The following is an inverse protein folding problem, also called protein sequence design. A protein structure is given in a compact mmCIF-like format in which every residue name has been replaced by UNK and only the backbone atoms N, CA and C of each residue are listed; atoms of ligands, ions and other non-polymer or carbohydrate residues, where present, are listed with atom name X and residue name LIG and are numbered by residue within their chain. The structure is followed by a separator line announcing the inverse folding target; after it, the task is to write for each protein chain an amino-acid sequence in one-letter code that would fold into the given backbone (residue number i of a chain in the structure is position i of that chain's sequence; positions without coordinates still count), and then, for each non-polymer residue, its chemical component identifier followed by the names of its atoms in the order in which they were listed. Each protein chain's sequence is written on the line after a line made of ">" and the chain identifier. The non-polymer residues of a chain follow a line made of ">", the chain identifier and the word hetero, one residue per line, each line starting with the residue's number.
data_IF_466268859263
#
_entry.id   IF_466268859263
#
_cell.length_a   1.000
_cell.length_b   1.000
_cell.length_c   1.000
_cell.angle_alpha   90.00
_cell.angle_beta   90.00
_cell.angle_gamma   90.00
#
_symmetry.space_group_name_H-M   'P 1'
#
loop_
_entity.id
_entity.type
_entity.pdbx_description
1 polymer ?
#
# COMPACT_ATOMS: atom_id res chain seq x y z
N UNK A 1 -6.83 -26.09 11.22
CA UNK A 1 -5.90 -24.92 11.94
C UNK A 1 -6.99 -23.99 12.11
N UNK A 2 -7.46 -23.95 13.67
CA UNK A 2 -8.14 -22.41 13.96
C UNK A 2 -7.68 -20.79 13.55
N UNK A 3 -9.07 -20.30 12.95
CA UNK A 3 -8.67 -19.29 12.50
C UNK A 3 -7.68 -18.13 13.19
N UNK A 4 -7.99 -18.53 14.86
CA UNK A 4 -7.64 -18.01 16.05
C UNK A 4 -6.03 -18.34 16.14
N UNK A 5 -5.43 -19.57 15.61
CA UNK A 5 -4.03 -19.67 15.82
C UNK A 5 -3.37 -19.01 14.43
N UNK A 6 -4.07 -19.21 13.40
CA UNK A 6 -3.48 -17.86 12.05
C UNK A 6 -3.30 -16.33 12.64
N UNK A 7 -4.08 -15.99 13.48
CA UNK A 7 -4.04 -14.05 13.48
C UNK A 7 -3.12 -14.32 15.15
N UNK A 8 -2.91 -15.38 15.51
CA UNK A 8 -1.72 -15.34 17.06
C UNK A 8 -0.50 -15.46 16.26
N UNK A 9 -0.14 -16.57 15.12
CA UNK A 9 1.04 -16.33 14.39
C UNK A 9 1.46 -15.10 13.66
N UNK A 10 0.18 -14.30 12.84
CA UNK A 10 0.69 -13.47 11.99
C UNK A 10 1.05 -12.19 12.82
N UNK A 11 0.59 -11.84 14.02
CA UNK A 11 0.73 -11.02 14.93
C UNK A 11 2.26 -11.21 15.66
N UNK A 12 2.95 -12.32 15.79
CA UNK A 12 4.19 -12.74 16.44
C UNK A 12 4.84 -12.49 15.22
N UNK A 13 4.31 -13.03 13.95
CA UNK A 13 5.58 -12.71 12.65
C UNK A 13 5.77 -11.14 12.43
N UNK A 14 4.78 -10.47 12.36
CA UNK A 14 4.82 -9.00 12.42
C UNK A 14 5.31 -8.09 13.30
N UNK A 15 5.37 -8.59 14.47
CA UNK A 15 5.67 -7.75 15.87
C UNK A 15 7.58 -8.16 15.67
N UNK A 16 7.89 -9.84 15.53
CA UNK A 16 9.18 -9.89 15.20
C UNK A 16 10.13 -8.99 13.93
N UNK A 17 9.29 -8.56 12.75
CA UNK A 17 9.81 -7.99 11.95
C UNK A 17 9.82 -6.39 11.78
N UNK A 18 9.01 -6.09 13.31
CA UNK A 18 8.81 -3.98 13.19
C UNK A 18 9.68 -4.55 14.01
N UNK A 19 10.40 -5.19 15.06
CA UNK A 19 11.47 -4.88 16.02
C UNK A 19 12.52 -5.57 15.04
N UNK A 20 12.95 -6.02 14.37
CA UNK A 20 13.95 -5.99 13.22
C UNK A 20 13.85 -5.03 12.41
N UNK A 21 13.18 -4.50 11.63
CA UNK A 21 13.23 -3.02 10.73
C UNK A 21 13.61 -1.76 12.01
N UNK A 22 13.20 -1.71 13.18
CA UNK A 22 13.36 -0.69 14.16
C UNK A 22 14.75 -0.84 14.93
N UNK A 23 15.79 -1.67 14.78
CA UNK A 23 16.84 -2.09 15.56
C UNK A 23 17.74 -1.02 14.38
N UNK A 24 17.72 -1.01 13.06
CA UNK A 24 18.50 0.10 12.28
C UNK A 24 17.86 1.44 11.98
N UNK A 25 17.51 2.09 13.42
CA UNK A 25 16.40 3.94 13.05
C UNK A 25 16.72 4.54 12.26
N UNK A 26 18.07 4.84 11.49
CA UNK A 26 18.40 5.41 10.65
C UNK A 26 18.17 5.49 9.49
N UNK A 27 18.08 3.71 8.63
CA UNK A 27 17.87 3.38 8.28
C UNK A 27 16.30 3.83 7.57
N UNK A 28 15.77 3.61 8.70
CA UNK A 28 14.58 3.48 8.65
C UNK A 28 13.81 4.76 8.44
N UNK A 29 14.61 5.79 9.05
CA UNK A 29 14.06 7.38 8.88
C UNK A 29 14.48 7.82 7.63
N UNK A 30 15.75 7.39 7.00
CA UNK A 30 15.76 7.89 6.07
C UNK A 30 14.80 7.14 4.69
N UNK A 31 14.42 5.98 4.80
CA UNK A 31 13.49 5.24 3.99
C UNK A 31 12.14 6.01 3.73
N UNK A 32 11.63 5.95 5.42
CA UNK A 32 10.60 6.62 5.77
C UNK A 32 10.53 8.30 5.18
N UNK A 33 11.46 8.86 5.10
CA UNK A 33 11.50 10.27 4.77
C UNK A 33 11.45 10.17 3.27
N UNK A 34 11.82 9.28 2.54
CA UNK A 34 12.74 9.57 1.21
C UNK A 34 10.89 8.80 0.69
N UNK A 35 10.63 7.97 1.27
CA UNK A 35 9.24 7.45 0.61
C UNK A 35 7.87 8.73 0.58
N UNK A 36 8.42 9.49 1.69
CA UNK A 36 7.16 10.75 1.84
C UNK A 36 7.37 11.87 1.13
N UNK A 37 8.98 11.88 0.34
CA UNK A 37 9.00 13.21 -0.42
C UNK A 37 8.59 12.76 -1.63
N UNK A 38 8.88 11.43 -2.19
CA UNK A 38 8.64 11.11 -3.61
C UNK A 38 7.40 11.14 -3.83
N UNK A 39 6.56 10.96 -2.57
CA UNK A 39 4.81 10.94 -3.04
C UNK A 39 4.13 12.14 -2.83
N UNK A 40 5.14 13.07 -1.80
CA UNK A 40 4.65 14.36 -1.98
C UNK A 40 4.96 15.57 -2.95
N UNK A 41 6.02 15.21 -3.93
CA UNK A 41 6.26 15.59 -5.31
C UNK A 41 4.92 15.13 -6.18
N UNK A 42 4.54 14.17 -6.25
CA UNK A 42 3.13 13.94 -7.21
C UNK A 42 2.26 14.85 -6.52
N UNK A 43 1.34 15.34 -5.06
CA UNK A 43 0.94 15.83 -5.01
C UNK A 43 1.30 17.20 -4.83
N UNK A 44 2.96 18.11 -5.37
CA UNK A 44 3.00 18.82 -5.86
C UNK A 44 2.60 19.25 -7.22
N UNK A 45 2.46 18.64 -8.21
CA UNK A 45 2.18 18.44 -9.18
C UNK A 45 0.82 18.65 -9.59
N UNK A 46 0.07 18.44 -8.70
CA UNK A 46 -1.27 19.17 -8.33
C UNK A 46 -1.54 20.13 -8.02
N UNK A 47 -0.80 20.77 -6.77
CA UNK A 47 -0.86 21.97 -6.26
C UNK A 47 0.14 22.92 -7.50
N UNK A 48 0.99 22.18 -8.29
CA UNK A 48 1.41 23.35 -9.74
C UNK A 48 0.05 23.77 -10.52
N UNK A 49 -0.26 22.44 -10.82
CA UNK A 49 -1.51 22.67 -12.01
C UNK A 49 -2.59 23.65 -11.71
N UNK A 50 -2.99 23.72 -10.43
CA UNK A 50 -4.40 24.59 -9.74
C UNK A 50 -4.12 26.16 -9.31
N UNK A 51 -2.47 26.30 -9.73
CA UNK A 51 -1.97 27.44 -9.58
C UNK A 51 -1.97 28.04 -11.06
N UNK A 52 -2.07 27.43 -11.83
CA UNK A 52 -2.34 28.16 -13.21
C UNK A 52 -4.27 28.11 -13.81
N UNK A 53 -4.65 27.25 -13.08
CA UNK A 53 -6.41 26.90 -13.24
C UNK A 53 -7.11 26.94 -11.52
N UNK A 54 -7.93 27.98 -11.47
CA UNK A 54 -8.71 27.79 -10.17
C UNK A 54 -9.70 26.62 -9.97
N UNK A 55 -10.39 26.68 -11.63
CA UNK A 55 -11.13 25.76 -11.69
C UNK A 55 -10.78 24.58 -12.87
N UNK A 56 -10.60 23.28 -12.74
CA UNK A 56 -10.29 22.42 -13.77
C UNK A 56 -11.69 21.41 -13.73
N UNK A 57 -12.60 21.77 -15.05
CA UNK A 57 -13.80 20.72 -15.15
C UNK A 57 -14.54 20.66 -14.41
N UNK A 58 -14.77 22.19 -13.82
CA UNK A 58 -15.78 22.11 -12.45
C UNK A 58 -15.41 21.39 -11.49
N UNK A 59 -13.77 21.38 -10.71
CA UNK A 59 -13.41 20.47 -9.89
C UNK A 59 -12.54 21.58 -9.02
N UNK A 60 -12.59 21.87 -7.91
CA UNK A 60 -11.79 22.83 -7.32
C UNK A 60 -10.27 22.18 -6.56
N UNK A 61 -9.41 22.80 -6.29
CA UNK A 61 -7.96 22.43 -5.86
C UNK A 61 -8.84 21.19 -4.61
N UNK A 62 -9.33 21.96 -3.48
CA UNK A 62 -9.68 21.39 -2.17
C UNK A 62 -10.10 19.56 -2.81
N UNK A 63 -11.09 19.86 -3.74
CA UNK A 63 -12.30 18.38 -4.11
C UNK A 63 -10.75 17.55 -4.48
N UNK A 64 -10.29 17.23 -5.52
CA UNK A 64 -8.99 16.97 -5.77
C UNK A 64 -8.08 16.61 -5.37
N UNK A 65 -7.44 17.50 -3.74
CA UNK A 65 -6.81 17.19 -2.83
C UNK A 65 -7.45 16.20 -1.93
N UNK A 66 -8.92 16.44 -1.76
CA UNK A 66 -9.96 15.18 -1.23
C UNK A 66 -9.68 13.70 -1.50
N UNK A 67 -10.26 13.94 -3.04
CA UNK A 67 -9.89 12.66 -3.78
C UNK A 67 -8.40 11.84 -3.89
N UNK A 68 -7.51 12.85 -3.93
CA UNK A 68 -6.66 12.29 -3.83
C UNK A 68 -5.65 11.79 -2.20
N UNK A 69 -6.26 12.32 -1.39
CA UNK A 69 -5.90 11.95 -0.15
C UNK A 69 -6.27 10.54 0.14
N UNK A 70 -7.92 10.74 0.31
CA UNK A 70 -8.67 9.54 0.06
C UNK A 70 -8.10 8.07 -0.86
N UNK A 71 -7.58 8.27 -1.69
CA UNK A 71 -7.21 7.34 -2.73
C UNK A 71 -6.06 6.90 -2.54
N UNK A 72 -5.08 7.83 -1.90
CA UNK A 72 -4.03 7.70 -1.28
C UNK A 72 -3.33 6.98 -0.17
N UNK A 73 -4.55 7.35 1.13
CA UNK A 73 -4.83 6.31 2.05
C UNK A 73 -5.28 4.69 1.42
N UNK A 74 -6.47 4.76 0.43
CA UNK A 74 -6.87 3.38 0.24
C UNK A 74 -5.46 2.71 -0.66
N UNK A 75 -4.83 3.20 -1.61
CA UNK A 75 -3.55 2.76 -2.05
C UNK A 75 -2.51 2.15 -0.78
N UNK A 76 -2.09 2.85 -0.07
CA UNK A 76 -1.21 3.24 0.94
C UNK A 76 -1.19 2.02 1.82
N UNK A 77 -2.40 1.41 2.04
CA UNK A 77 -2.76 0.49 3.00
C UNK A 77 -3.15 -0.78 2.29
N UNK A 78 -3.36 -0.71 0.97
CA UNK A 78 -3.40 -1.97 -0.15
C UNK A 78 -1.95 -2.48 0.01
N UNK A 79 -0.92 -1.69 -0.10
CA UNK A 79 0.58 -1.68 -0.25
C UNK A 79 1.16 -2.39 1.04
N UNK A 80 0.29 -1.68 2.16
CA UNK A 80 0.99 -2.27 3.14
C UNK A 80 0.68 -3.42 3.89
N UNK A 81 -0.41 -3.93 3.30
CA UNK A 81 -0.78 -5.56 3.69
C UNK A 81 -0.93 -6.51 2.38
N UNK A 82 -0.22 -6.16 1.22
CA UNK A 82 -0.38 -6.99 0.31
C UNK A 82 0.76 -6.65 -0.75
N UNK A 83 1.54 -5.75 -0.84
CA UNK A 83 2.17 -5.31 -1.80
C UNK A 83 3.71 -6.04 -2.37
N UNK A 84 4.13 -7.18 -1.18
CA UNK A 84 5.06 -7.57 -1.36
C UNK A 84 4.31 -9.02 -2.14
N UNK A 85 3.25 -9.11 -2.67
CA UNK A 85 2.51 -9.91 -3.46
C UNK A 85 3.52 -9.26 -4.99
N UNK A 86 4.11 -8.19 -5.21
CA UNK A 86 4.30 -8.24 -6.43
C UNK A 86 6.08 -8.38 -6.60
N UNK A 87 6.85 -8.67 -5.36
CA UNK A 87 7.86 -9.56 -5.69
C UNK A 87 7.99 -10.90 -5.46
N UNK A 88 6.76 -11.78 -5.30
CA UNK A 88 6.85 -12.96 -5.68
C UNK A 88 7.32 -13.64 -6.58
N UNK A 89 7.07 -13.05 -7.46
CA UNK A 89 8.01 -13.29 -9.64
C UNK A 89 9.43 -13.81 -9.15
N UNK A 90 9.94 -12.74 -7.89
CA UNK A 90 11.59 -12.77 -7.36
C UNK A 90 11.48 -13.94 -6.29
N UNK A 91 11.13 -14.15 -5.46
CA UNK A 91 11.21 -15.32 -4.75
C UNK A 91 11.05 -16.44 -4.96
N UNK A 92 10.01 -16.59 -6.45
CA UNK A 92 10.22 -18.40 -6.95
C UNK A 92 11.42 -18.25 -7.93
N UNK A 93 11.75 -17.51 -8.49
CA UNK A 93 13.31 -17.56 -9.47
C UNK A 93 14.32 -17.82 -8.57
N UNK A 94 14.20 -17.34 -7.43
CA UNK A 94 15.72 -17.28 -6.39
C UNK A 94 15.71 -18.73 -5.11
N UNK A 95 14.39 -18.98 -5.34
CA UNK A 95 13.83 -20.55 -4.77
C UNK A 95 13.53 -20.24 -3.48
N UNK A 96 13.15 -19.19 -2.88
CA UNK A 96 12.91 -18.77 -1.71
C UNK A 96 11.66 -19.01 -1.34
N UNK A 97 10.95 -19.12 -2.29
CA UNK A 97 9.66 -19.37 -2.21
C UNK A 97 9.21 -21.16 -1.88
N UNK A 98 9.53 -21.71 -1.95
CA UNK A 98 10.45 -23.12 -2.02
C UNK A 98 10.26 -23.54 -0.14
N UNK A 99 11.06 -22.26 0.41
CA UNK A 99 11.41 -22.31 2.21
C UNK A 99 9.74 -22.05 2.87
N UNK A 100 9.32 -21.00 2.01
CA UNK A 100 7.24 -20.40 2.05
C UNK A 100 6.64 -22.07 2.77
N UNK A 101 7.26 -22.93 1.69
CA UNK A 101 6.17 -23.95 1.40
C UNK A 101 6.56 -24.98 2.34
N UNK A 102 7.55 -25.00 2.67
CA UNK A 102 7.49 -26.10 3.83
C UNK A 102 7.27 -25.72 5.27
N UNK A 103 6.84 -23.88 5.52
CA UNK A 103 6.76 -24.08 6.86
C UNK A 103 5.40 -24.31 7.03
N UNK A 104 4.93 -24.72 8.23
CA UNK A 104 3.63 -24.91 8.51
C UNK A 104 2.42 -23.71 8.71
N UNK A 105 2.59 -22.98 7.92
CA UNK A 105 1.36 -21.69 8.02
C UNK A 105 0.79 -21.68 6.79
N UNK A 106 -0.33 -20.91 6.71
CA UNK A 106 -0.69 -20.62 5.63
C UNK A 106 0.35 -19.63 4.62
N UNK A 107 0.20 -20.60 3.22
CA UNK A 107 1.00 -19.82 2.49
C UNK A 107 0.94 -18.12 2.45
N UNK A 108 -0.12 -17.90 2.01
CA UNK A 108 -0.78 -16.18 1.79
C UNK A 108 -0.61 -15.52 2.95
N UNK A 109 -0.58 -15.94 4.38
CA UNK A 109 -0.60 -15.55 5.70
C UNK A 109 0.85 -15.05 5.70
N UNK A 110 2.15 -16.41 5.13
CA UNK A 110 3.34 -15.74 5.43
C UNK A 110 4.03 -14.51 4.52
N UNK A 111 3.38 -15.31 3.02
CA UNK A 111 4.13 -13.94 2.07
C UNK A 111 3.30 -12.40 2.52
N UNK A 112 2.26 -12.48 2.72
CA UNK A 112 1.82 -11.16 3.20
C UNK A 112 2.42 -10.69 4.91
N UNK A 113 2.52 -11.30 5.43
CA UNK A 113 3.71 -10.95 6.98
C UNK A 113 4.94 -10.98 6.19
N UNK A 114 5.59 -11.62 5.16
CA UNK A 114 7.08 -11.44 4.96
C UNK A 114 7.56 -10.32 4.71
N UNK A 115 7.25 -8.69 3.84
CA UNK A 115 7.64 -7.55 4.08
C UNK A 115 6.46 -6.49 4.85
N UNK A 116 6.12 -6.59 5.98
CA UNK A 116 5.44 -5.35 6.70
C UNK A 116 6.29 -4.51 6.37
N UNK A 117 7.11 -3.48 5.23
CA UNK A 117 7.48 -2.83 5.10
C UNK A 117 7.32 -1.56 5.88
N UNK A 118 8.15 -1.23 7.39
CA UNK A 118 7.48 0.41 7.64
C UNK A 118 7.90 1.45 7.13
N UNK A 119 9.04 1.13 6.09
CA UNK A 119 9.83 2.04 4.94
C UNK A 119 8.32 2.41 4.47
N UNK A 120 7.04 1.98 3.97
CA UNK A 120 5.50 2.62 3.52
C UNK A 120 4.35 3.53 4.48
N UNK A 121 5.17 3.51 5.32
CA UNK A 121 4.56 4.55 6.42
C UNK A 121 4.51 5.82 5.92
N UNK A 122 5.64 6.02 5.12
CA UNK A 122 6.10 7.45 4.57
C UNK A 122 4.50 7.83 3.83
N UNK A 123 4.55 7.07 3.03
CA UNK A 123 3.13 7.24 2.14
C UNK A 123 1.90 7.39 2.64
N UNK A 124 1.72 6.46 3.96
CA UNK A 124 0.62 6.56 4.82
C UNK A 124 0.71 7.88 5.15
N UNK A 125 1.87 8.27 5.80
CA UNK A 125 1.60 9.69 6.44
C UNK A 125 1.06 10.86 5.75
N UNK A 126 1.92 11.04 4.76
CA UNK A 126 1.64 12.43 3.43
C UNK A 126 -0.12 11.94 2.84
N UNK A 127 0.04 10.80 2.49
CA UNK A 127 -1.91 10.45 2.40
C UNK A 127 -2.91 11.25 3.21
N UNK A 128 -2.21 10.55 4.77
CA UNK A 128 -3.30 11.25 5.71
C UNK A 128 -2.88 12.81 6.07
N UNK A 129 -1.63 13.27 5.83
CA UNK A 129 -1.42 14.93 5.51
C UNK A 129 -2.17 15.76 4.77
N UNK A 130 -2.18 14.68 3.30
CA UNK A 130 -3.27 15.45 2.06
C UNK A 130 -4.68 15.70 2.67
N UNK A 131 -5.21 14.69 3.03
CA UNK A 131 -6.52 13.99 3.51
C UNK A 131 -6.74 15.04 4.69
N UNK A 132 -6.08 15.39 5.24
CA UNK A 132 -6.75 16.18 6.96
C UNK A 132 -6.23 17.57 6.62
N UNK A 133 -5.40 18.21 5.34
CA UNK A 133 -5.66 19.09 5.47
C UNK A 133 -6.36 19.60 4.11
N UNK A 134 -6.68 18.49 3.00
CA UNK A 134 -7.88 19.45 2.26
C UNK A 134 -9.47 19.02 2.73
N UNK A 135 -9.85 17.81 4.14
CA UNK A 135 -10.88 18.22 4.96
C UNK A 135 -11.42 19.42 5.69
N UNK A 136 -9.59 19.61 6.09
CA UNK A 136 -9.78 21.38 6.95
C UNK A 136 -10.06 22.30 6.26
N UNK A 137 -9.15 22.66 4.92
CA UNK A 137 -9.56 23.97 3.79
C UNK A 137 -11.14 23.84 2.82
N UNK A 138 -11.36 22.35 2.78
CA UNK A 138 -12.92 22.16 2.25
C UNK A 138 -14.22 22.84 2.63
N UNK A 139 -14.84 23.55 1.67
CA UNK A 139 -16.02 24.07 2.60
C UNK A 139 -17.18 23.21 2.46
N UNK A 140 -16.87 21.93 3.54
CA UNK A 140 -17.83 20.77 3.95
C UNK A 140 -19.23 21.07 4.33
N UNK A 141 -20.05 20.66 4.46
CA UNK A 141 -21.08 20.76 5.07
C UNK A 141 -21.28 19.36 5.48
N UNK A 142 -20.68 18.67 7.26
CA UNK A 142 -20.60 18.33 7.74
C UNK A 142 -22.29 17.29 8.58
N UNK A 143 -22.35 16.05 7.26
CA UNK A 143 -23.52 15.17 7.98
C UNK A 143 -22.98 14.12 7.88
N UNK A 144 -23.68 13.55 9.16
CA UNK A 144 -23.27 11.93 9.87
C UNK A 144 -22.58 11.08 8.02
N UNK A 145 -23.17 11.04 7.47
CA UNK A 145 -23.09 10.11 6.21
C UNK A 145 -21.98 10.58 5.76
N UNK A 146 -21.75 12.02 5.55
CA UNK A 146 -20.42 12.47 5.09
C UNK A 146 -18.96 11.82 6.25
N UNK A 147 -18.90 11.99 6.73
CA UNK A 147 -18.23 11.66 7.95
C UNK A 147 -18.00 9.46 7.68
N UNK A 148 -18.46 9.20 7.32
CA UNK A 148 -18.96 7.95 7.13
C UNK A 148 -18.26 7.26 6.31
N UNK A 149 -18.45 8.37 4.58
CA UNK A 149 -18.17 8.05 3.73
C UNK A 149 -16.00 7.88 3.95
N UNK A 150 -15.80 8.76 4.43
CA UNK A 150 -13.80 8.56 4.45
C UNK A 150 -13.72 7.43 4.92
N UNK A 151 -13.85 6.70 6.11
CA UNK A 151 -13.41 5.35 6.40
C UNK A 151 -14.04 4.63 5.17
N UNK A 152 -15.22 4.65 4.93
CA UNK A 152 -15.64 3.58 4.07
C UNK A 152 -15.06 4.15 2.42
N UNK A 153 -14.88 4.96 2.39
CA UNK A 153 -14.05 5.18 1.30
C UNK A 153 -12.44 4.90 0.96
N UNK A 154 -11.90 4.77 2.28
CA UNK A 154 -10.22 4.55 2.72
C UNK A 154 -10.72 2.78 1.89
N UNK A 155 -11.35 2.28 2.90
CA UNK A 155 -11.45 0.50 3.07
C UNK A 155 -11.91 0.08 1.46
N UNK A 156 -12.92 0.89 0.93
CA UNK A 156 -12.89 0.45 -0.60
C UNK A 156 -11.73 0.42 -1.33
N UNK A 157 -10.97 2.15 -1.29
CA UNK A 157 -10.00 2.01 -2.03
C UNK A 157 -8.80 0.93 -2.15
N UNK A 158 -8.84 0.59 -0.25
CA UNK A 158 -7.64 -0.39 -0.27
C UNK A 158 -7.74 -1.66 -0.50
N UNK A 159 -9.89 -2.16 -0.56
CA UNK A 159 -10.13 -3.11 -1.39
C UNK A 159 -9.91 -3.50 -2.96
N UNK A 160 -9.75 -2.40 -3.81
CA UNK A 160 -9.65 -1.98 -5.07
C UNK A 160 -8.09 -2.11 -5.45
N UNK A 161 -7.59 -1.22 -5.03
CA UNK A 161 -6.15 -1.67 -4.82
C UNK A 161 -5.52 -3.24 -4.73
N UNK A 162 -5.64 -3.19 -3.71
CA UNK A 162 -5.61 -5.14 -3.08
C UNK A 162 -5.65 -5.72 -4.21
N UNK A 163 -7.03 -6.00 -4.45
CA UNK A 163 -7.05 -6.53 -5.72
C UNK A 163 -6.49 -7.11 -6.93
N UNK A 164 -6.37 -5.19 -7.39
CA UNK A 164 -5.09 -5.00 -8.39
C UNK A 164 -4.13 -5.48 -8.57
N UNK A 165 -3.50 -5.52 -7.05
CA UNK A 165 -1.90 -6.28 -7.12
C UNK A 165 -2.13 -7.57 -7.13
N UNK A 166 -2.97 -8.45 -6.54
CA UNK A 166 -3.29 -9.73 -6.68
C UNK A 166 -3.51 -9.65 -8.26
N UNK A 167 -4.16 -9.49 -8.94
CA UNK A 167 -4.07 -9.29 -10.01
C UNK A 167 -2.96 -9.53 -11.32
N UNK A 168 -2.50 -8.13 -10.84
CA UNK A 168 -0.74 -8.11 -11.29
C UNK A 168 -0.30 -9.42 -11.22
N UNK A 169 0.34 -9.51 -10.07
CA UNK A 169 1.05 -10.44 -9.54
C UNK A 169 0.26 -11.95 -10.01
N UNK A 170 -0.74 -12.32 -10.33
CA UNK A 170 -1.30 -13.74 -11.32
C UNK A 170 -1.01 -13.30 -12.83
N UNK A 171 -0.71 -12.73 -13.28
CA UNK A 171 -0.58 -12.18 -14.77
C UNK A 171 0.96 -12.31 -14.72
N UNK A 172 1.93 -11.75 -13.76
CA UNK A 172 3.21 -11.70 -14.13
C UNK A 172 3.69 -13.28 -13.69
N UNK A 173 2.68 -13.87 -12.64
CA UNK A 173 3.29 -15.91 -12.74
C UNK A 173 3.12 -16.42 -13.75
N UNK A 174 1.88 -16.05 -14.67
CA UNK A 174 0.98 -16.65 -15.68
C UNK A 174 2.42 -16.44 -17.06
N UNK A 175 2.60 -15.39 -17.35
CA UNK A 175 3.99 -14.85 -18.14
C UNK A 175 5.32 -15.67 -18.13
N UNK A 176 5.58 -16.11 -16.64
CA UNK A 176 6.94 -16.54 -16.62
C UNK A 176 7.19 -18.26 -16.90
N UNK A 177 5.35 -18.56 -16.88
CA UNK A 177 4.87 -20.08 -17.60
C UNK A 177 5.44 -20.11 -18.95
N UNK A 178 5.42 -19.15 -19.31
CA UNK A 178 4.93 -19.16 -20.81
C UNK A 178 6.68 -18.58 -21.29
N UNK A 179 7.61 -18.28 -20.69
CA UNK A 179 8.91 -17.80 -21.19
C UNK A 179 9.81 -19.10 -20.90
N UNK A 180 9.47 -19.86 -19.92
CA UNK A 180 10.22 -20.74 -19.78
C UNK A 180 10.75 -22.21 -20.25
N UNK A 181 9.62 -22.57 -21.61
CA UNK A 181 9.80 -24.05 -22.61
C UNK A 181 11.19 -24.09 -22.94
N UNK A 182 11.89 -22.22 -23.38
CA UNK A 182 13.11 -22.85 -23.94
C UNK A 182 14.60 -22.73 -23.69
N UNK A 183 14.55 -22.95 -22.49
CA UNK A 183 15.59 -23.56 -21.70
C UNK A 183 15.88 -24.90 -21.53
N UNK A 184 15.49 -26.00 -22.46
CA UNK A 184 15.66 -27.41 -22.06
C UNK A 184 15.48 -28.19 -23.42
N UNK A 185 16.98 -27.07 -24.13
CA UNK A 185 17.37 -28.09 -25.69
C UNK A 185 18.81 -27.17 -25.28
#
# INVERSE_FOLDING_TARGET
>A
MRIRDGFHTWRRLVGARIRGQLQYRVSFALNTTASFLLTFIDFIVVLVLFSHFEVLDGWTLQQIALLYGLSGIGIAIADMLIGHIDMIHLDIRSGQFDVVLLRPAGTLLQVMSSDLALRRIGRVTQATVVLVWALAVADIEWTPVRVLLIPVGAVCGALIFGATFVLGACLTLSLIHISEPTRRS
#
